data_IF_448913111003
#
_entry.id   IF_448913111003
#
_cell.length_a   1.000
_cell.length_b   1.000
_cell.length_c   1.000
_cell.angle_alpha   90.00
_cell.angle_beta   90.00
_cell.angle_gamma   90.00
#
_symmetry.space_group_name_H-M   'P 1'
#
loop_
_entity.id
_entity.type
_entity.pdbx_description
1 polymer ?
#
# COMPACT_ATOMS: atom_id res chain seq x y z
N UNK A 1 -29.56 -5.24 -4.41
CA UNK A 1 -28.36 -4.53 -3.45
C UNK A 1 -26.96 -4.72 -3.53
N UNK A 2 -26.29 -4.01 -4.17
CA UNK A 2 -25.24 -4.60 -4.49
C UNK A 2 -23.69 -4.70 -3.40
N UNK A 3 -23.02 -5.70 -2.79
CA UNK A 3 -21.85 -5.72 -2.35
C UNK A 3 -20.81 -4.43 -2.01
N UNK A 4 -20.98 -3.40 -2.90
CA UNK A 4 -20.14 -1.92 -2.87
C UNK A 4 -20.91 -0.90 -1.76
N UNK A 5 -22.21 -1.22 -0.89
CA UNK A 5 -22.64 -0.13 -0.47
C UNK A 5 -22.26 0.54 0.73
N UNK A 6 -20.78 0.04 1.14
CA UNK A 6 -20.29 0.70 2.73
C UNK A 6 -19.12 1.27 1.80
N UNK A 7 -18.46 2.12 2.77
CA UNK A 7 -16.84 3.77 2.35
C UNK A 7 -16.10 1.94 2.81
N UNK A 8 -16.31 1.31 3.84
CA UNK A 8 -15.10 0.21 4.26
C UNK A 8 -15.31 -1.09 3.29
N UNK A 9 -16.19 -1.69 2.76
CA UNK A 9 -15.72 -2.70 1.54
C UNK A 9 -15.55 -2.14 -0.07
N UNK A 10 -15.83 -0.80 -0.15
CA UNK A 10 -15.41 0.16 -1.48
C UNK A 10 -13.17 0.25 -0.94
N UNK A 11 -13.06 0.72 0.59
CA UNK A 11 -12.06 0.87 0.38
C UNK A 11 -10.97 -0.72 0.65
N UNK A 12 -11.42 -1.70 1.22
CA UNK A 12 -10.83 -3.18 0.54
C UNK A 12 -10.79 -3.21 0.04
N UNK A 13 -11.65 -2.92 -1.58
CA UNK A 13 -11.48 -3.94 -2.91
C UNK A 13 -10.66 -2.95 -3.94
N UNK A 14 -10.35 -1.56 -3.36
CA UNK A 14 -9.06 -0.46 -3.70
C UNK A 14 -8.22 -1.26 -3.23
N UNK A 15 -8.09 -1.53 -2.13
CA UNK A 15 -6.68 -2.43 -1.59
C UNK A 15 -6.33 -3.41 -2.25
N UNK A 16 -7.99 -4.48 -2.52
CA UNK A 16 -7.22 -5.79 -3.00
C UNK A 16 -6.43 -5.44 -4.77
N UNK A 17 -7.34 -4.51 -5.08
CA UNK A 17 -6.73 -3.48 -6.64
C UNK A 17 -5.54 -3.67 -6.73
N UNK A 18 -4.64 -2.48 -5.68
CA UNK A 18 -3.80 -2.22 -5.77
C UNK A 18 -2.19 -3.22 -4.90
N UNK A 19 -3.10 -4.16 -4.49
CA UNK A 19 -2.22 -5.47 -4.44
C UNK A 19 -1.77 -5.97 -5.22
N UNK A 20 -2.76 -6.45 -6.34
CA UNK A 20 -2.64 -7.04 -7.39
C UNK A 20 -1.55 -6.50 -8.30
N UNK A 21 -2.52 -4.92 -8.84
CA UNK A 21 -1.14 -3.92 -9.52
C UNK A 21 0.39 -4.00 -9.14
N UNK A 22 0.59 -3.91 -7.86
CA UNK A 22 1.82 -4.21 -7.16
C UNK A 22 2.61 -5.40 -7.32
N UNK A 23 2.11 -6.17 -7.10
CA UNK A 23 2.36 -7.84 -7.32
C UNK A 23 2.70 -7.87 -8.67
N UNK A 24 1.88 -7.35 -9.92
CA UNK A 24 2.13 -7.23 -11.35
C UNK A 24 3.68 -6.51 -11.58
N UNK A 25 3.87 -5.25 -10.83
CA UNK A 25 4.94 -4.61 -10.92
C UNK A 25 5.71 -4.62 -10.26
N UNK A 26 5.90 -5.14 -9.14
CA UNK A 26 6.80 -5.39 -8.81
C UNK A 26 7.68 -6.96 -9.62
N UNK A 27 7.22 -8.18 -10.05
CA UNK A 27 7.75 -9.26 -11.02
C UNK A 27 8.60 -8.84 -11.98
N UNK A 28 7.51 -7.44 -13.26
CA UNK A 28 8.12 -6.70 -13.84
C UNK A 28 9.59 -6.34 -13.54
N UNK A 29 9.49 -5.43 -12.39
CA UNK A 29 11.04 -4.79 -12.22
C UNK A 29 12.08 -5.63 -11.72
N UNK A 30 11.75 -7.12 -11.16
CA UNK A 30 12.93 -8.38 -10.68
C UNK A 30 13.14 -8.98 -11.98
N UNK A 31 12.12 -8.74 -12.86
CA UNK A 31 12.35 -9.55 -14.13
C UNK A 31 13.22 -8.58 -14.86
N UNK A 32 13.37 -7.64 -14.98
CA UNK A 32 14.19 -6.73 -15.94
C UNK A 32 15.59 -6.50 -15.01
N UNK A 33 15.52 -6.13 -13.73
CA UNK A 33 16.78 -5.89 -12.73
C UNK A 33 17.94 -7.47 -13.14
N UNK A 34 17.31 -8.49 -13.34
CA UNK A 34 17.50 -9.94 -13.47
C UNK A 34 18.35 -10.50 -14.96
N UNK A 35 17.90 -9.43 -15.29
CA UNK A 35 18.39 -9.08 -17.05
C UNK A 35 20.03 -8.25 -17.01
N UNK A 36 20.23 -7.90 -16.30
CA UNK A 36 21.10 -6.98 -16.03
C UNK A 36 22.07 -7.26 -14.74
N UNK A 37 21.66 -7.68 -13.81
CA UNK A 37 22.55 -8.83 -12.71
C UNK A 37 21.71 -9.51 -12.16
N UNK A 38 22.05 -11.01 -12.91
CA UNK A 38 21.03 -12.32 -12.90
C UNK A 38 21.21 -12.95 -11.30
N UNK A 39 21.99 -12.16 -10.27
CA UNK A 39 21.84 -12.51 -8.91
C UNK A 39 21.20 -12.30 -8.21
N UNK A 40 20.89 -10.85 -8.39
CA UNK A 40 19.86 -9.69 -7.92
C UNK A 40 18.61 -10.10 -7.25
N UNK A 41 17.92 -9.96 -6.15
CA UNK A 41 17.25 -10.84 -5.17
C UNK A 41 15.90 -9.52 -4.96
N UNK A 42 14.84 -9.93 -4.79
CA UNK A 42 14.21 -8.59 -4.75
C UNK A 42 13.98 -7.86 -3.32
N UNK A 43 14.53 -8.17 -2.42
CA UNK A 43 15.47 -7.01 -1.23
C UNK A 43 15.99 -6.42 -1.94
N UNK A 44 17.58 -7.12 -2.69
CA UNK A 44 18.00 -5.75 -3.30
C UNK A 44 17.81 -4.74 -4.10
N UNK A 45 16.50 -5.13 -4.70
CA UNK A 45 15.54 -3.91 -5.48
C UNK A 45 14.99 -2.60 -4.66
N UNK A 46 14.88 -3.20 -2.90
CA UNK A 46 14.28 -1.82 -2.54
C UNK A 46 15.68 -0.95 -2.13
N UNK A 47 16.95 -0.91 -2.25
CA UNK A 47 18.02 -0.08 -2.47
C UNK A 47 18.69 -0.49 -3.73
N UNK A 48 18.06 -0.17 -4.64
CA UNK A 48 19.02 -0.07 -5.93
C UNK A 48 20.36 1.07 -6.21
N UNK A 49 20.23 1.70 -5.67
CA UNK A 49 21.78 2.58 -5.38
C UNK A 49 22.94 2.05 -5.27
N UNK A 50 22.52 0.82 -4.26
CA UNK A 50 23.77 0.11 -4.25
C UNK A 50 24.53 -1.01 -5.27
N UNK A 51 23.35 -0.97 -6.40
CA UNK A 51 23.93 -1.64 -7.26
C UNK A 51 23.76 -0.89 -8.87
N UNK A 52 25.29 -0.45 -9.25
CA UNK A 52 25.46 0.78 -10.15
C UNK A 52 24.92 0.16 -11.37
N UNK A 53 25.57 -0.71 -11.79
CA UNK A 53 24.77 -1.92 -13.14
C UNK A 53 23.70 -2.01 -13.09
N UNK A 54 22.74 -1.57 -12.16
CA UNK A 54 21.31 -1.23 -12.41
C UNK A 54 21.04 -0.03 -13.06
N UNK A 55 21.44 0.13 -14.48
CA UNK A 55 21.80 1.54 -15.11
C UNK A 55 20.73 1.29 -16.22
N UNK A 56 19.61 1.10 -16.26
CA UNK A 56 18.66 0.72 -17.71
C UNK A 56 17.37 1.25 -17.50
N UNK A 57 17.14 2.28 -19.18
CA UNK A 57 15.92 3.15 -18.90
C UNK A 57 14.48 2.21 -18.50
N UNK A 58 14.55 1.58 -19.61
CA UNK A 58 13.07 0.29 -19.23
C UNK A 58 12.91 -0.54 -17.82
N UNK A 59 14.17 -0.52 -17.13
CA UNK A 59 13.65 -0.76 -15.81
C UNK A 59 13.89 0.19 -14.45
N UNK A 60 14.25 1.78 -14.86
CA UNK A 60 13.94 2.76 -14.28
C UNK A 60 12.77 3.47 -14.44
N UNK A 61 11.80 3.10 -15.69
CA UNK A 61 10.46 3.39 -15.81
C UNK A 61 9.39 2.36 -15.22
N UNK A 62 10.05 1.28 -14.65
CA UNK A 62 9.11 0.06 -14.29
C UNK A 62 9.13 0.17 -12.89
N UNK A 63 10.56 0.80 -12.51
CA UNK A 63 10.60 1.13 -10.57
C UNK A 63 10.12 2.26 -10.71
N UNK A 64 10.01 3.45 -11.64
CA UNK A 64 9.24 4.40 -10.78
C UNK A 64 7.95 4.36 -11.14
N UNK A 65 7.21 3.22 -12.17
CA UNK A 65 6.21 3.70 -11.96
C UNK A 65 5.01 2.17 -10.42
N UNK A 66 6.02 1.68 -9.68
CA UNK A 66 5.95 0.88 -8.82
C UNK A 66 5.95 1.74 -7.42
N UNK A 67 6.69 2.47 -7.58
CA UNK A 67 6.95 3.20 -6.70
C UNK A 67 5.62 4.57 -6.66
N UNK A 68 5.40 4.52 -7.58
CA UNK A 68 4.08 5.13 -7.78
C UNK A 68 2.97 4.61 -7.19
N UNK A 69 2.39 3.12 -7.86
CA UNK A 69 1.57 2.62 -7.00
C UNK A 69 2.11 2.58 -5.30
N UNK A 70 2.86 2.63 -4.90
CA UNK A 70 3.36 2.22 -3.46
C UNK A 70 2.42 3.81 -2.85
N UNK A 71 3.01 5.09 -3.56
CA UNK A 71 2.53 6.08 -3.35
C UNK A 71 1.31 6.27 -2.91
N UNK A 72 0.55 5.82 -3.87
CA UNK A 72 -1.06 5.78 -4.31
C UNK A 72 -1.71 4.96 -2.68
N UNK A 73 -0.85 3.47 -2.76
CA UNK A 73 -1.16 2.84 -1.57
C UNK A 73 -1.20 3.48 -0.13
N UNK A 74 0.15 4.19 0.35
CA UNK A 74 0.29 5.17 1.27
C UNK A 74 -0.68 5.91 1.61
N UNK A 75 -1.10 6.65 0.44
CA UNK A 75 -2.13 8.06 0.59
C UNK A 75 -3.68 7.19 0.64
N UNK A 76 -4.18 6.17 0.13
CA UNK A 76 -5.36 5.39 0.44
C UNK A 76 -5.62 5.24 1.79
N UNK A 77 -4.33 5.08 2.41
CA UNK A 77 -4.13 4.10 4.19
C UNK A 77 -4.47 5.52 4.94
N UNK A 78 -4.04 6.58 4.74
CA UNK A 78 -4.11 7.90 5.49
C UNK A 78 -5.84 8.03 4.94
N UNK A 79 -6.05 8.21 3.76
CA UNK A 79 -7.60 8.68 3.62
C UNK A 79 -8.59 7.81 4.17
N UNK A 80 -8.28 6.49 4.23
CA UNK A 80 -9.23 5.42 4.47
C UNK A 80 -9.02 5.60 6.18
N UNK A 81 -8.46 5.92 6.85
CA UNK A 81 -8.05 6.33 8.42
C UNK A 81 -9.04 7.56 8.51
N UNK A 82 -9.26 8.47 7.62
CA UNK A 82 -10.16 10.29 7.88
C UNK A 82 -11.18 9.55 7.69
N UNK A 83 -11.82 8.68 6.54
CA UNK A 83 -12.99 8.38 6.26
C UNK A 83 -13.94 7.52 6.92
N UNK A 84 -12.97 6.91 7.12
CA UNK A 84 -13.76 5.52 8.19
C UNK A 84 -13.99 6.13 9.26
N UNK A 85 -13.19 7.13 10.22
CA UNK A 85 -13.08 7.26 11.54
C UNK A 85 -12.28 6.59 12.42
N UNK A 86 -11.76 7.13 13.06
CA UNK A 86 -11.30 6.31 14.25
C UNK A 86 -12.30 5.79 15.32
N UNK A 87 -13.43 5.05 14.52
CA UNK A 87 -14.59 4.44 15.65
C UNK A 87 -14.12 3.76 16.72
N UNK A 88 -13.21 3.48 17.30
CA UNK A 88 -12.49 3.00 18.49
C UNK A 88 -12.61 4.23 19.77
N UNK A 89 -12.20 5.37 19.47
CA UNK A 89 -12.51 6.87 20.16
C UNK A 89 -13.90 6.77 21.10
N UNK A 90 -14.94 6.54 20.40
CA UNK A 90 -15.92 6.80 21.10
C UNK A 90 -17.08 6.21 22.08
N UNK A 91 -16.15 4.87 22.00
CA UNK A 91 -17.33 4.25 22.46
C UNK A 91 -16.43 3.90 24.37
N UNK A 92 -15.53 4.16 24.40
CA UNK A 92 -14.76 4.32 26.00
C UNK A 92 -14.86 5.38 26.76
N UNK A 93 -15.94 6.43 26.55
CA UNK A 93 -15.76 7.75 27.48
C UNK A 93 -17.31 7.63 27.79
N UNK A 94 -18.12 6.84 27.50
CA UNK A 94 -19.64 6.97 27.52
C UNK A 94 -20.40 6.28 28.70
N UNK A 95 -19.20 5.05 29.24
CA UNK A 95 -19.92 3.98 30.81
C UNK A 95 -19.30 4.25 32.15
N UNK A 96 -18.74 5.47 32.26
CA UNK A 96 -18.48 5.84 33.46
C UNK A 96 -18.77 7.16 34.35
N UNK A 97 -20.17 7.92 33.46
CA UNK A 97 -20.88 9.11 33.94
C UNK A 97 -21.68 9.05 34.72
N UNK A 98 -22.07 7.61 35.03
CA UNK A 98 -23.39 7.91 36.30
C UNK A 98 -23.57 6.80 37.32
N UNK A 99 -23.00 6.80 38.07
CA UNK A 99 -23.64 6.37 39.72
C UNK A 99 -22.94 6.99 40.73
N UNK A 100 -23.29 7.85 41.50
CA UNK A 100 -22.93 8.32 42.95
C UNK A 100 -23.57 9.60 43.27
N UNK A 101 -24.66 9.05 43.56
CA UNK A 101 -25.74 9.92 44.08
C UNK A 101 -26.72 9.29 45.19
N UNK A 102 -25.81 9.21 46.65
CA UNK A 102 -26.65 9.18 47.90
C UNK A 102 -26.04 9.42 48.84
#
# INVERSE_FOLDING_TARGET
>A
MSALSSPRALFRRIEEVLDGLEDVQRRKVIDLARRLLPSVTSEDIRNPHDFPDLDDPDWHFEDGQLAGIQAVRFALRGLSRDVLGDDEAQQGQDDEGGEGGR
#
